data_IF_734449377158
#
_entry.id   IF_734449377158
#
_cell.length_a   1.000
_cell.length_b   1.000
_cell.length_c   1.000
_cell.angle_alpha   90.00
_cell.angle_beta   90.00
_cell.angle_gamma   90.00
#
_symmetry.space_group_name_H-M   'P 1'
#
loop_
_entity.id
_entity.type
_entity.pdbx_description
1 polymer ?
#
# COMPACT_ATOMS: atom_id res chain seq x y z
N UNK A 1 -5.73 32.96 -15.44
CA UNK A 1 -5.67 33.09 -13.72
C UNK A 1 -4.60 32.29 -13.72
N UNK A 2 -4.11 31.13 -13.65
CA UNK A 2 -3.32 30.06 -13.14
C UNK A 2 -1.80 30.59 -12.87
N UNK A 3 -1.01 31.56 -13.81
CA UNK A 3 0.10 32.07 -13.85
C UNK A 3 0.21 33.04 -13.06
N UNK A 4 -1.13 34.05 -13.25
CA UNK A 4 -0.92 35.10 -12.04
C UNK A 4 -0.83 34.85 -10.54
N UNK A 5 -1.45 33.84 -10.79
CA UNK A 5 -1.27 32.93 -8.79
C UNK A 5 -0.02 32.44 -8.49
N UNK A 6 0.81 32.33 -9.67
CA UNK A 6 1.85 31.41 -9.54
C UNK A 6 3.65 32.61 -9.13
N UNK A 7 2.75 33.72 -10.23
CA UNK A 7 3.75 34.61 -10.26
C UNK A 7 3.57 35.51 -8.88
N UNK A 8 2.65 35.82 -7.93
CA UNK A 8 2.13 36.08 -7.17
C UNK A 8 3.25 35.23 -6.01
N UNK A 9 3.25 34.21 -5.79
CA UNK A 9 4.12 33.46 -5.24
C UNK A 9 5.51 33.48 -4.86
N UNK A 10 6.01 33.94 -6.12
CA UNK A 10 7.28 33.86 -6.22
C UNK A 10 8.18 35.66 -5.82
N UNK A 11 6.84 35.93 -5.84
CA UNK A 11 7.14 37.76 -5.69
C UNK A 11 7.47 37.79 -4.39
N UNK A 12 6.48 36.97 -4.02
CA UNK A 12 6.36 36.79 -1.96
C UNK A 12 8.04 36.49 -1.87
N UNK A 13 8.68 35.36 -2.50
CA UNK A 13 9.58 34.92 -1.74
C UNK A 13 10.99 36.14 -2.08
N UNK A 14 11.21 36.75 -2.64
CA UNK A 14 12.08 37.56 -3.16
C UNK A 14 11.94 39.09 -2.19
N UNK A 15 11.10 39.51 -1.47
CA UNK A 15 10.57 40.32 -0.53
C UNK A 15 11.14 40.01 1.17
N UNK A 16 11.46 38.76 0.98
CA UNK A 16 11.55 38.54 2.80
C UNK A 16 13.22 38.27 2.95
N UNK A 17 13.88 38.35 1.82
CA UNK A 17 15.11 38.73 1.86
C UNK A 17 16.02 39.87 3.10
N UNK A 18 14.71 40.98 3.38
CA UNK A 18 15.47 42.08 4.29
C UNK A 18 14.47 42.49 5.19
N UNK A 19 14.30 41.59 6.32
CA UNK A 19 13.97 42.10 7.54
C UNK A 19 14.37 40.99 8.54
N UNK A 20 15.18 40.99 9.46
CA UNK A 20 15.46 41.04 11.20
C UNK A 20 14.40 39.88 11.53
N UNK A 21 15.40 38.65 12.22
CA UNK A 21 14.46 37.59 12.92
C UNK A 21 13.32 37.82 14.03
N UNK A 22 12.33 37.31 13.59
CA UNK A 22 11.17 37.23 14.67
C UNK A 22 10.60 36.24 13.89
N UNK A 23 10.49 34.73 14.26
CA UNK A 23 10.23 33.54 13.97
C UNK A 23 8.25 33.43 14.14
N UNK A 24 7.75 34.72 13.24
CA UNK A 24 6.54 33.92 13.00
C UNK A 24 6.16 32.77 12.30
N UNK A 25 5.99 31.70 12.76
CA UNK A 25 5.66 30.44 11.93
C UNK A 25 4.63 30.79 11.29
N UNK A 26 5.00 30.59 9.68
CA UNK A 26 3.86 30.98 8.63
C UNK A 26 2.36 30.20 9.04
N UNK A 27 1.76 30.86 9.38
CA UNK A 27 0.35 30.84 9.09
C UNK A 27 -0.43 30.11 7.87
N UNK A 28 -0.27 28.72 7.72
CA UNK A 28 -0.86 27.71 6.49
C UNK A 28 -2.83 28.76 6.62
N UNK A 29 -3.07 29.04 5.79
CA UNK A 29 -4.46 29.40 5.96
C UNK A 29 -5.22 27.53 6.22
N UNK A 30 -6.49 27.75 6.38
CA UNK A 30 -7.31 26.27 7.07
C UNK A 30 -6.47 25.47 7.04
N UNK A 31 -5.59 25.03 7.69
CA UNK A 31 -4.74 23.93 8.27
C UNK A 31 -4.75 24.39 9.85
N UNK A 32 -5.20 22.90 10.49
CA UNK A 32 -4.59 22.70 11.85
C UNK A 32 -3.86 21.57 12.09
N UNK A 33 -2.49 22.38 12.35
CA UNK A 33 -0.92 21.28 13.02
C UNK A 33 -1.86 20.43 13.82
N UNK A 34 -2.72 20.43 15.08
CA UNK A 34 -2.83 19.89 16.07
C UNK A 34 -4.02 19.50 16.04
N UNK A 35 -4.44 17.89 16.24
CA UNK A 35 -6.07 17.70 16.35
C UNK A 35 -6.84 17.88 15.46
N UNK A 36 -7.97 17.65 15.71
CA UNK A 36 -9.12 17.45 14.78
C UNK A 36 -10.41 18.57 14.06
N UNK A 37 -10.55 18.95 13.35
CA UNK A 37 -10.68 18.78 12.24
C UNK A 37 -9.31 19.12 11.70
N UNK A 38 -8.65 18.92 10.53
CA UNK A 38 -7.02 19.49 9.79
C UNK A 38 -7.63 20.02 8.81
N UNK A 39 -8.81 20.50 8.30
CA UNK A 39 -9.13 21.76 7.73
C UNK A 39 -10.27 22.56 8.27
N UNK A 40 -10.28 23.12 9.42
CA UNK A 40 -11.07 23.72 10.25
C UNK A 40 -11.94 24.47 9.53
N UNK A 41 -11.73 25.68 8.45
CA UNK A 41 -12.21 26.48 8.29
C UNK A 41 -13.35 26.07 6.69
N UNK A 42 -12.43 25.39 5.86
CA UNK A 42 -13.13 25.26 4.80
C UNK A 42 -13.13 23.52 4.55
N UNK A 43 -14.23 22.82 4.08
CA UNK A 43 -13.87 21.58 3.47
C UNK A 43 -12.71 21.95 1.87
N UNK A 44 -11.48 20.90 2.25
CA UNK A 44 -10.58 20.69 1.40
C UNK A 44 -11.21 19.74 0.40
N UNK A 45 -10.66 19.30 -0.84
CA UNK A 45 -10.76 18.21 -1.67
C UNK A 45 -9.50 17.79 -2.70
N UNK A 46 -9.24 16.41 -2.23
CA UNK A 46 -8.39 16.41 -2.64
C UNK A 46 -8.31 14.94 -4.12
N UNK A 47 -7.80 15.28 -4.76
CA UNK A 47 -8.05 13.96 -6.22
C UNK A 47 -6.72 12.62 -5.76
N UNK A 48 -7.27 11.54 -5.01
CA UNK A 48 -6.28 10.54 -5.34
C UNK A 48 -6.62 9.63 -5.75
N UNK A 49 -5.26 9.07 -6.50
CA UNK A 49 -5.09 7.60 -7.44
C UNK A 49 -4.58 6.86 -6.74
N UNK A 50 -5.54 5.71 -7.25
CA UNK A 50 -5.47 4.48 -6.65
C UNK A 50 -5.75 3.05 -7.74
N UNK A 51 -4.93 2.10 -7.42
CA UNK A 51 -5.07 0.82 -7.82
C UNK A 51 -6.31 -0.41 -7.92
N UNK A 52 -7.16 -0.17 -8.53
CA UNK A 52 -8.43 -0.89 -8.39
C UNK A 52 -8.49 -2.84 -8.51
N UNK A 53 -9.25 -2.97 -7.79
CA UNK A 53 -9.96 -4.47 -8.23
C UNK A 53 -11.52 -4.41 -8.48
N UNK A 54 -11.25 -5.49 -9.51
CA UNK A 54 -12.80 -5.81 -9.67
C UNK A 54 -14.15 -6.00 -8.75
N UNK A 55 -13.82 -6.14 -7.36
CA UNK A 55 -14.54 -6.56 -6.05
C UNK A 55 -14.60 -5.05 -5.51
N UNK A 56 -14.00 -3.89 -5.96
CA UNK A 56 -13.90 -2.46 -5.25
C UNK A 56 -15.41 -1.97 -5.59
N UNK A 57 -16.02 -1.11 -5.14
CA UNK A 57 -16.95 -0.20 -5.19
C UNK A 57 -15.68 0.91 -6.51
N UNK A 58 -16.66 1.22 -6.94
CA UNK A 58 -16.24 2.21 -7.95
C UNK A 58 -15.76 3.61 -7.24
N UNK A 59 -16.26 3.78 -6.20
CA UNK A 59 -16.52 4.98 -5.13
C UNK A 59 -15.55 4.25 -3.64
N UNK A 60 -15.03 4.78 -3.05
CA UNK A 60 -14.37 4.38 -1.96
C UNK A 60 -15.08 5.16 -1.11
N UNK A 61 -16.10 5.92 -1.29
CA UNK A 61 -16.33 7.33 -0.43
C UNK A 61 -17.96 6.47 0.55
N UNK A 62 -18.31 5.48 -0.71
CA UNK A 62 -19.18 4.44 -0.05
C UNK A 62 -19.11 3.45 1.23
N UNK A 63 -17.76 3.53 1.34
CA UNK A 63 -17.41 2.88 2.64
C UNK A 63 -17.18 3.77 4.07
N UNK A 64 -17.96 3.26 5.04
CA UNK A 64 -17.74 4.06 6.47
C UNK A 64 -16.21 4.50 6.92
N UNK A 65 -15.45 3.66 6.79
CA UNK A 65 -14.13 4.34 7.18
C UNK A 65 -13.86 5.68 6.12
N UNK A 66 -13.75 5.88 4.89
CA UNK A 66 -13.90 7.25 4.19
C UNK A 66 -14.59 8.32 4.93
N UNK A 67 -15.90 7.77 5.33
CA UNK A 67 -16.86 8.90 5.23
C UNK A 67 -16.58 9.19 6.81
N UNK A 68 -16.28 8.47 7.78
CA UNK A 68 -16.12 8.51 8.99
C UNK A 68 -14.29 10.08 8.90
N UNK A 69 -13.75 9.42 8.06
CA UNK A 69 -12.34 10.50 7.65
C UNK A 69 -12.51 11.86 7.45
N UNK A 70 -13.75 11.61 5.84
CA UNK A 70 -14.10 12.91 5.56
C UNK A 70 -14.90 13.98 6.82
N UNK A 71 -15.58 13.48 7.50
CA UNK A 71 -16.00 13.93 8.65
C UNK A 71 -15.08 14.31 9.94
N UNK A 72 -14.38 13.73 10.29
CA UNK A 72 -13.45 14.12 11.17
C UNK A 72 -12.07 15.13 10.49
N UNK A 73 -11.59 14.77 9.45
CA UNK A 73 -10.55 15.36 8.81
C UNK A 73 -10.99 16.83 7.99
N UNK A 74 -12.35 17.10 8.05
CA UNK A 74 -12.80 17.55 7.05
C UNK A 74 -12.23 17.92 5.63
N UNK A 75 -11.55 16.89 5.17
CA UNK A 75 -11.05 16.65 3.79
C UNK A 75 -11.78 15.56 2.98
N UNK A 76 -12.42 15.81 1.79
CA UNK A 76 -13.42 15.19 0.90
C UNK A 76 -12.02 14.65 -0.09
N UNK A 77 -12.67 13.27 -0.93
CA UNK A 77 -11.53 12.82 -1.65
C UNK A 77 -12.33 12.39 -2.58
N UNK A 78 -11.49 12.70 -3.92
CA UNK A 78 -12.06 12.47 -5.22
C UNK A 78 -11.07 11.22 -5.86
N UNK A 79 -11.59 10.16 -5.43
CA UNK A 79 -11.27 8.97 -6.17
C UNK A 79 -10.85 8.68 -7.58
N UNK A 80 -9.91 8.65 -7.88
CA UNK A 80 -9.38 7.91 -9.34
C UNK A 80 -8.58 6.57 -9.59
N UNK A 81 -9.90 5.82 -9.10
CA UNK A 81 -9.92 4.62 -9.73
C UNK A 81 -9.40 4.13 -11.18
N UNK A 82 -8.02 3.32 -11.09
CA UNK A 82 -7.39 2.58 -11.91
C UNK A 82 -7.34 1.38 -11.70
N UNK A 83 -8.05 0.63 -12.85
CA UNK A 83 -7.70 -0.76 -12.75
C UNK A 83 -6.32 -1.29 -12.61
N UNK A 84 -6.22 -2.49 -11.96
CA UNK A 84 -4.56 -2.95 -11.90
C UNK A 84 -4.27 -3.43 -13.53
N UNK A 85 -5.05 -3.84 -14.10
CA UNK A 85 -3.92 -4.35 -15.84
C UNK A 85 -3.66 -2.83 -16.42
N UNK A 86 -4.37 -1.88 -16.36
CA UNK A 86 -4.24 -0.75 -17.05
C UNK A 86 -2.92 0.25 -15.90
N UNK A 87 -3.09 -0.37 -14.80
CA UNK A 87 -1.97 0.81 -13.33
C UNK A 87 -0.70 1.21 -14.46
N UNK A 88 -0.03 0.59 -14.90
CA UNK A 88 1.54 1.12 -14.99
C UNK A 88 1.52 1.48 -16.31
N UNK A 89 0.50 2.09 -17.57
CA UNK A 89 0.42 2.70 -18.77
C UNK A 89 -0.40 3.86 -17.95
N UNK A 90 -1.60 3.99 -17.17
CA UNK A 90 -1.73 5.18 -16.33
C UNK A 90 -1.12 5.72 -15.68
N UNK A 91 -0.30 5.09 -15.11
CA UNK A 91 1.30 6.32 -14.14
C UNK A 91 2.05 6.58 -14.57
N UNK A 92 2.73 6.55 -15.87
CA UNK A 92 3.68 6.47 -16.45
C UNK A 92 3.26 7.71 -17.26
N UNK A 93 2.07 7.53 -17.91
CA UNK A 93 1.55 8.68 -18.60
C UNK A 93 1.15 9.70 -17.94
N UNK A 94 0.70 9.95 -16.76
CA UNK A 94 0.51 11.16 -15.40
C UNK A 94 1.90 11.43 -15.26
N UNK A 95 3.23 10.64 -14.93
CA UNK A 95 4.22 11.07 -14.65
C UNK A 95 5.15 11.97 -15.86
N UNK A 96 4.52 11.19 -17.07
CA UNK A 96 5.84 11.96 -18.17
C UNK A 96 5.02 13.29 -18.45
N UNK A 97 3.71 13.35 -18.36
CA UNK A 97 3.15 14.29 -19.01
C UNK A 97 2.57 15.64 -17.90
N UNK A 98 2.98 15.34 -16.67
CA UNK A 98 3.03 16.21 -15.16
C UNK A 98 1.53 16.65 -15.11
N UNK A 99 0.04 16.27 -15.59
CA UNK A 99 -1.12 15.65 -15.19
C UNK A 99 -1.58 14.68 -14.30
N UNK A 100 -0.98 15.05 -12.82
CA UNK A 100 -0.54 14.76 -11.71
C UNK A 100 -1.98 14.26 -11.34
N UNK A 101 -2.47 13.56 -9.81
CA UNK A 101 -3.47 13.61 -9.22
C UNK A 101 -2.69 14.71 -8.10
N UNK A 102 -3.42 14.86 -6.79
CA UNK A 102 -2.62 15.35 -5.72
C UNK A 102 -2.24 14.46 -4.91
N UNK A 103 -2.59 13.03 -4.81
CA UNK A 103 -1.76 11.73 -4.06
C UNK A 103 -2.04 10.86 -4.93
N UNK A 104 -0.84 10.23 -4.95
CA UNK A 104 -0.63 8.80 -5.54
C UNK A 104 -0.89 7.77 -4.66
N UNK A 105 -1.57 6.43 -4.10
CA UNK A 105 -1.60 5.93 -3.04
C UNK A 105 -1.40 4.15 -3.51
N UNK A 106 -0.65 4.24 -4.36
CA UNK A 106 -0.71 2.91 -5.48
C UNK A 106 0.69 2.80 -5.85
N UNK A 107 1.66 1.71 -6.16
CA UNK A 107 2.58 1.14 -6.65
C UNK A 107 3.25 2.10 -7.06
N UNK A 108 3.74 3.49 -6.82
CA UNK A 108 5.01 4.25 -6.90
C UNK A 108 6.32 3.18 -6.40
N UNK A 109 7.08 3.41 -7.97
CA UNK A 109 8.12 1.81 -6.79
C UNK A 109 9.32 3.06 -6.49
N UNK A 110 10.35 2.86 -6.04
CA UNK A 110 11.58 2.86 -5.48
C UNK A 110 12.26 3.66 -7.20
N UNK A 111 12.43 3.66 -8.32
CA UNK A 111 13.19 3.84 -9.46
C UNK A 111 12.11 4.92 -9.65
N UNK A 112 10.88 5.37 -9.38
CA UNK A 112 10.08 6.27 -10.00
C UNK A 112 10.64 7.77 -8.92
N UNK A 113 10.47 7.17 -7.71
CA UNK A 113 11.18 8.42 -6.83
C UNK A 113 12.84 8.60 -7.30
N UNK A 114 13.54 8.05 -7.31
CA UNK A 114 14.35 8.34 -7.42
C UNK A 114 14.99 9.55 -8.74
N UNK A 115 13.71 9.00 -9.65
CA UNK A 115 13.76 10.03 -10.88
C UNK A 115 12.97 10.92 -10.98
N UNK A 116 12.22 11.40 -10.25
CA UNK A 116 11.21 12.26 -10.61
C UNK A 116 10.92 12.85 -9.32
N UNK A 117 11.89 12.66 -7.53
CA UNK A 117 11.34 13.15 -6.98
C UNK A 117 12.90 14.56 -6.78
N UNK A 118 14.18 14.16 -7.35
CA UNK A 118 15.09 15.46 -7.37
C UNK A 118 14.36 16.59 -8.79
N UNK A 119 13.60 16.44 -9.63
CA UNK A 119 13.04 17.36 -10.25
C UNK A 119 11.88 18.33 -9.87
N UNK A 120 11.59 17.99 -8.68
CA UNK A 120 9.80 18.27 -7.91
C UNK A 120 9.13 17.79 -9.02
N UNK A 121 8.92 16.91 -9.55
CA UNK A 121 7.52 16.11 -9.54
C UNK A 121 6.53 15.53 -8.36
N UNK A 122 7.58 14.92 -7.37
CA UNK A 122 7.04 14.37 -6.10
C UNK A 122 7.60 15.80 -5.07
N UNK A 123 6.46 16.12 -4.19
CA UNK A 123 7.08 16.69 -3.24
C UNK A 123 8.14 16.35 -2.13
N UNK A 124 9.16 16.98 -1.62
CA UNK A 124 10.22 16.90 -0.47
C UNK A 124 9.27 16.77 0.78
N UNK A 125 9.10 15.64 1.03
CA UNK A 125 8.42 15.48 2.69
C UNK A 125 9.20 15.09 3.77
N UNK A 126 10.77 15.24 3.72
CA UNK A 126 11.37 15.09 4.74
C UNK A 126 11.32 16.33 5.94
N UNK A 127 11.17 17.25 5.96
CA UNK A 127 11.00 18.58 6.94
C UNK A 127 9.21 18.56 7.36
N UNK A 128 8.55 18.07 6.38
CA UNK A 128 7.11 18.31 6.60
C UNK A 128 6.23 16.60 7.53
N UNK A 129 7.45 15.68 7.32
CA UNK A 129 7.20 14.62 8.42
C UNK A 129 7.77 14.92 9.75
N UNK A 130 8.80 15.53 9.81
CA UNK A 130 9.45 16.10 10.88
C UNK A 130 8.54 17.00 11.77
N UNK A 131 8.04 18.18 10.92
CA UNK A 131 6.72 18.79 11.41
C UNK A 131 5.67 18.31 12.16
N UNK A 132 4.94 18.19 11.00
CA UNK A 132 3.30 17.45 11.21
C UNK A 132 2.83 16.39 11.38
N UNK A 133 3.85 14.76 10.62
CA UNK A 133 3.78 14.08 10.92
C UNK A 133 3.89 13.00 12.09
N UNK A 134 3.44 13.80 13.63
CA UNK A 134 3.79 12.94 15.18
C UNK A 134 3.66 11.44 15.05
N UNK A 135 2.69 10.89 14.37
CA UNK A 135 2.11 9.41 14.34
C UNK A 135 3.19 8.72 14.17
N UNK A 136 3.71 9.53 12.73
CA UNK A 136 5.24 8.92 11.54
C UNK A 136 6.11 8.89 12.58
N UNK A 137 6.54 9.85 13.10
CA UNK A 137 7.76 10.57 13.69
C UNK A 137 7.98 9.43 15.16
N UNK A 138 6.99 9.28 15.72
CA UNK A 138 6.76 8.62 16.82
C UNK A 138 7.20 6.95 17.03
N UNK A 139 6.22 6.60 15.59
CA UNK A 139 6.71 4.99 14.84
C UNK A 139 8.10 4.89 14.76
N UNK A 140 8.31 5.85 13.82
CA UNK A 140 10.14 6.02 13.61
C UNK A 140 11.10 5.99 14.96
N UNK A 141 11.04 6.66 15.83
CA UNK A 141 11.40 7.28 16.71
C UNK A 141 11.77 5.94 17.89
N UNK A 142 10.43 5.33 18.12
CA UNK A 142 10.25 4.40 18.95
C UNK A 142 10.32 2.84 18.86
N UNK A 143 9.82 2.57 17.59
CA UNK A 143 9.51 1.39 17.53
C UNK A 143 10.04 0.79 16.51
N UNK A 144 10.85 1.61 15.08
CA UNK A 144 11.18 1.03 13.54
C UNK A 144 12.07 2.26 13.07
N UNK A 145 13.15 2.69 13.93
CA UNK A 145 14.28 3.44 13.35
C UNK A 145 14.64 2.96 11.98
N UNK A 146 14.97 2.18 11.64
CA UNK A 146 15.34 1.85 10.02
C UNK A 146 14.40 2.47 9.05
N UNK A 147 12.85 2.87 9.47
CA UNK A 147 12.27 3.05 8.41
C UNK A 147 12.65 4.38 7.74
N UNK A 148 13.21 5.17 8.39
CA UNK A 148 13.62 6.24 7.98
C UNK A 148 14.51 6.46 7.21
N UNK A 149 15.61 5.37 7.17
CA UNK A 149 16.74 5.07 6.44
C UNK A 149 16.04 5.05 4.93
N UNK A 150 15.10 4.05 5.50
CA UNK A 150 14.17 2.86 4.19
C UNK A 150 13.61 4.04 2.99
N UNK A 151 13.30 4.70 3.90
CA UNK A 151 12.26 6.09 2.97
C UNK A 151 12.87 7.32 2.15
N UNK A 152 14.34 7.05 2.98
CA UNK A 152 15.51 8.17 2.15
C UNK A 152 15.52 8.01 0.77
N UNK A 153 15.31 8.62 0.05
CA UNK A 153 16.42 8.54 -1.34
C UNK A 153 17.64 8.93 -1.65
N UNK A 154 18.65 8.69 -2.25
CA UNK A 154 19.98 8.68 -2.29
C UNK A 154 20.29 9.96 -2.79
N UNK A 155 19.78 10.86 -2.98
CA UNK A 155 20.26 12.46 -2.36
C UNK A 155 19.61 12.77 -1.30
N UNK A 156 19.20 12.36 -0.34
CA UNK A 156 19.58 12.64 1.07
C UNK A 156 17.88 13.05 1.73
N UNK A 157 16.25 12.93 0.78
CA UNK A 157 15.31 13.07 0.70
C UNK A 157 14.19 12.50 0.98
N UNK A 158 12.91 12.82 1.46
CA UNK A 158 11.90 11.75 1.32
C UNK A 158 10.78 12.03 0.85
N UNK A 159 10.44 10.94 0.07
CA UNK A 159 9.20 11.70 -1.61
C UNK A 159 8.16 11.01 -1.51
N UNK A 160 8.19 10.29 -0.50
CA UNK A 160 6.77 8.94 -0.31
C UNK A 160 6.72 8.46 1.15
N UNK A 161 5.57 8.26 1.46
CA UNK A 161 5.14 7.56 2.69
C UNK A 161 5.19 6.35 2.88
N UNK A 162 5.92 6.17 3.55
CA UNK A 162 6.28 4.11 3.59
C UNK A 162 4.38 3.29 4.31
N UNK A 163 4.48 2.01 3.74
CA UNK A 163 3.82 1.12 4.76
C UNK A 163 4.16 -0.17 5.26
N UNK A 164 3.96 -0.48 6.63
CA UNK A 164 4.36 -1.23 7.75
C UNK A 164 3.61 -2.14 7.57
N UNK A 165 3.84 -3.12 7.43
CA UNK A 165 2.76 -4.56 8.16
C UNK A 165 3.55 -5.35 8.80
N UNK A 166 3.11 -5.08 9.77
CA UNK A 166 3.51 -5.80 11.72
C UNK A 166 2.26 -6.49 11.52
N UNK A 167 3.05 -8.00 11.92
CA UNK A 167 1.98 -9.05 12.37
C UNK A 167 2.49 -10.42 12.47
N UNK A 168 2.19 -11.33 13.44
CA UNK A 168 2.98 -12.27 13.51
C UNK A 168 3.17 -12.91 12.27
N UNK A 169 2.13 -13.66 11.57
CA UNK A 169 1.85 -13.89 10.07
C UNK A 169 2.74 -13.22 9.39
N UNK A 170 3.59 -11.93 9.23
CA UNK A 170 4.44 -11.73 8.66
C UNK A 170 5.65 -12.09 8.33
N UNK A 171 5.92 -13.16 9.50
CA UNK A 171 7.47 -13.38 9.47
C UNK A 171 7.51 -14.81 8.95
N UNK A 172 6.30 -15.46 8.36
CA UNK A 172 6.51 -16.54 7.52
C UNK A 172 6.28 -16.65 6.78
N UNK A 173 6.46 -16.77 5.11
CA UNK A 173 6.30 -17.26 4.29
C UNK A 173 6.19 -18.60 3.49
N UNK A 174 4.64 -18.75 2.65
CA UNK A 174 4.77 -19.78 1.89
C UNK A 174 4.57 -20.76 2.98
N UNK A 175 4.01 -20.89 3.79
CA UNK A 175 3.50 -22.16 4.70
C UNK A 175 2.46 -23.23 3.84
N UNK A 176 3.23 -24.13 3.55
CA UNK A 176 2.33 -25.36 3.17
C UNK A 176 1.36 -26.09 4.07
N UNK A 177 0.06 -26.46 3.72
CA UNK A 177 -0.79 -27.12 3.91
C UNK A 177 -1.24 -28.54 3.99
N UNK A 178 -1.04 -29.46 4.43
CA UNK A 178 -1.13 -30.94 4.51
C UNK A 178 -3.14 -31.40 4.67
N UNK A 179 -3.53 -31.79 3.79
CA UNK A 179 -5.06 -32.65 3.96
C UNK A 179 -4.68 -33.74 5.37
N UNK A 180 -4.79 -33.28 6.31
CA UNK A 180 -4.88 -34.54 7.30
C UNK A 180 -5.43 -35.78 7.52
N UNK A 181 -6.75 -35.30 6.85
CA UNK A 181 -8.49 -36.67 6.88
C UNK A 181 -7.59 -37.41 5.85
N UNK A 182 -7.34 -37.09 4.63
CA UNK A 182 -6.97 -37.90 3.38
C UNK A 182 -5.54 -38.71 3.93
N UNK A 183 -4.53 -38.12 4.45
CA UNK A 183 -3.48 -38.95 5.28
C UNK A 183 -4.51 -40.18 6.24
N UNK A 184 -5.57 -40.09 6.94
CA UNK A 184 -5.81 -40.86 7.65
C UNK A 184 -6.82 -41.95 7.37
N UNK A 185 -7.24 -41.07 5.79
CA UNK A 185 -8.41 -42.33 4.95
C UNK A 185 -7.26 -43.27 4.21
N UNK A 186 -5.84 -42.99 4.19
CA UNK A 186 -5.67 -43.71 3.61
C UNK A 186 -4.07 -44.70 4.65
N UNK A 187 -4.37 -44.33 5.78
CA UNK A 187 -3.24 -44.47 6.77
C UNK A 187 -1.98 -44.54 6.59
N UNK A 188 -1.94 -43.31 6.04
CA UNK A 188 -0.30 -42.33 5.92
C UNK A 188 -0.31 -41.54 6.85
N UNK A 189 1.50 -41.62 7.22
CA UNK A 189 1.82 -40.71 8.01
C UNK A 189 2.22 -39.52 7.54
N UNK A 190 2.23 -38.36 8.80
CA UNK A 190 3.33 -36.87 7.97
C UNK A 190 4.30 -36.96 7.28
N UNK A 191 4.37 -36.57 6.03
CA UNK A 191 5.72 -37.04 5.58
C UNK A 191 7.12 -35.75 5.95
N UNK A 192 8.26 -36.64 5.99
CA UNK A 192 9.20 -36.10 7.22
C UNK A 192 10.58 -35.88 5.91
N UNK A 193 10.21 -36.15 4.48
CA UNK A 193 11.39 -36.51 3.42
C UNK A 193 10.49 -36.02 2.14
N UNK A 194 11.42 -35.28 0.98
CA UNK A 194 10.67 -35.21 0.16
C UNK A 194 10.14 -36.56 -0.76
N UNK A 195 10.75 -37.59 0.07
CA UNK A 195 10.70 -38.59 -0.89
C UNK A 195 8.99 -39.00 -0.73
N UNK A 196 8.69 -39.53 0.71
CA UNK A 196 7.59 -39.11 1.64
C UNK A 196 6.42 -38.71 1.05
N UNK A 197 6.87 -37.35 1.01
CA UNK A 197 5.80 -36.21 0.50
C UNK A 197 5.65 -36.58 -1.23
N UNK A 198 6.59 -36.92 -2.31
CA UNK A 198 6.06 -37.34 -3.44
C UNK A 198 5.31 -38.61 -3.04
N UNK A 199 5.55 -39.60 -2.29
CA UNK A 199 4.59 -41.38 -2.53
C UNK A 199 3.56 -40.26 -1.45
N UNK A 200 3.31 -39.66 -0.74
CA UNK A 200 1.81 -39.21 -0.16
C UNK A 200 1.19 -38.53 -1.56
N UNK A 201 1.76 -37.71 -1.92
CA UNK A 201 0.96 -36.97 -3.47
C UNK A 201 0.46 -37.78 -4.32
N UNK A 202 1.45 -38.74 -4.47
CA UNK A 202 1.09 -40.01 -5.44
C UNK A 202 -0.40 -40.56 -5.45
N UNK A 203 -0.16 -41.14 -3.71
CA UNK A 203 -1.14 -41.93 -3.25
C UNK A 203 -2.72 -40.61 -3.23
N UNK A 204 -2.65 -39.45 -2.88
CA UNK A 204 -4.08 -38.80 -3.05
C UNK A 204 -4.45 -38.81 -4.31
N UNK A 205 -3.33 -38.50 -5.40
CA UNK A 205 -3.87 -38.60 -6.53
C UNK A 205 -4.31 -40.34 -7.01
N UNK A 206 -3.89 -41.43 -6.43
CA UNK A 206 -4.53 -42.74 -7.05
C UNK A 206 -5.10 -43.47 -5.99
N UNK A 207 -5.94 -43.29 -4.82
CA UNK A 207 -6.11 -44.14 -3.76
C UNK A 207 -7.82 -43.30 -3.00
N UNK A 208 -8.30 -42.23 -4.03
CA UNK A 208 -9.63 -41.68 -3.77
C UNK A 208 -9.63 -41.77 -2.34
N UNK A 209 -8.68 -40.60 -2.09
CA UNK A 209 -8.58 -39.90 -0.47
C UNK A 209 -10.16 -39.71 0.45
N UNK A 210 -10.88 -39.45 -0.95
CA UNK A 210 -12.17 -38.51 -0.65
C UNK A 210 -13.55 -39.41 -0.53
N UNK A 211 -13.12 -40.51 -0.91
CA UNK A 211 -13.98 -42.31 -1.00
C UNK A 211 -15.59 -41.74 -2.19
N UNK A 212 -14.98 -40.67 -3.04
CA UNK A 212 -16.22 -40.50 -4.34
C UNK A 212 -16.27 -41.62 -5.86
N UNK A 213 -15.28 -42.21 -5.78
CA UNK A 213 -14.67 -43.29 -6.93
C UNK A 213 -14.56 -42.66 -7.67
N UNK A 214 -14.02 -41.25 -8.55
CA UNK A 214 -13.77 -40.79 -9.44
C UNK A 214 -12.39 -40.34 -8.69
N UNK A 215 -11.35 -40.00 -9.75
CA UNK A 215 -9.62 -39.57 -9.35
C UNK A 215 -9.36 -37.84 -9.52
N UNK A 216 -10.36 -37.42 -9.06
CA UNK A 216 -10.97 -35.88 -8.78
C UNK A 216 -10.02 -35.26 -8.27
N UNK A 217 -8.71 -35.83 -7.13
CA UNK A 217 -8.11 -35.33 -6.23
C UNK A 217 -6.98 -34.09 -6.95
N UNK A 218 -7.07 -33.60 -6.68
CA UNK A 218 -5.65 -32.24 -6.90
C UNK A 218 -4.60 -32.03 -5.96
N UNK A 219 -3.24 -33.75 -5.59
CA UNK A 219 -2.53 -33.67 -4.33
C UNK A 219 -1.96 -32.01 -4.19
N UNK A 220 -1.79 -31.31 -5.07
CA UNK A 220 -0.57 -30.28 -5.19
C UNK A 220 -0.99 -29.00 -6.07
N UNK A 221 -1.77 -27.81 -4.91
CA UNK A 221 -2.05 -26.60 -5.45
C UNK A 221 -1.02 -25.43 -4.92
N UNK A 222 -1.20 -24.38 -5.46
CA UNK A 222 -0.96 -23.07 -5.01
C UNK A 222 -1.49 -22.04 -5.65
N UNK A 223 -1.71 -21.01 -5.30
CA UNK A 223 -2.10 -19.60 -5.89
C UNK A 223 -0.92 -18.62 -6.04
N UNK A 224 -0.80 -18.66 -7.22
CA UNK A 224 0.41 -17.22 -7.67
C UNK A 224 0.51 -16.20 -6.87
N UNK A 225 -0.60 -15.68 -6.57
CA UNK A 225 -1.24 -14.19 -6.02
C UNK A 225 -1.70 -14.99 -4.52
N UNK A 226 -1.64 -15.49 -4.30
CA UNK A 226 -2.10 -15.51 -2.58
C UNK A 226 -0.34 -15.79 -2.29
N UNK A 227 0.07 -14.50 -1.86
CA UNK A 227 1.01 -13.66 -1.22
C UNK A 227 1.67 -14.51 -0.23
N UNK A 228 2.34 -15.50 -0.36
CA UNK A 228 3.71 -16.29 0.68
C UNK A 228 3.48 -15.34 1.71
N UNK A 229 3.38 -13.96 1.67
CA UNK A 229 3.25 -12.76 2.75
C UNK A 229 2.15 -13.00 3.67
N UNK A 230 0.63 -13.73 3.34
CA UNK A 230 -0.42 -14.47 4.26
C UNK A 230 -0.44 -15.80 4.36
N UNK A 231 0.10 -16.60 4.98
CA UNK A 231 -0.21 -18.08 5.39
C UNK A 231 -0.75 -19.04 4.71
N UNK A 232 -0.69 -18.80 3.85
CA UNK A 232 -1.51 -19.79 2.95
C UNK A 232 -1.22 -19.97 1.56
N UNK A 233 -0.01 -20.40 1.29
CA UNK A 233 0.86 -20.29 -0.42
C UNK A 233 0.65 -21.64 -1.03
N UNK A 234 0.45 -23.11 -0.19
CA UNK A 234 0.46 -24.32 -0.89
C UNK A 234 -1.02 -25.06 0.03
N UNK A 235 -2.39 -25.24 -0.82
CA UNK A 235 -3.33 -25.84 -0.72
C UNK A 235 -2.96 -27.26 -1.17
N UNK A 236 -2.75 -28.17 0.04
CA UNK A 236 -2.72 -29.45 -0.79
C UNK A 236 -4.04 -30.37 -0.59
N UNK A 237 -4.91 -29.76 -1.49
CA UNK A 237 -6.23 -30.46 -1.75
C UNK A 237 -6.85 -29.35 -2.22
N UNK A 238 -7.96 -29.51 -3.22
CA UNK A 238 -8.96 -28.84 -3.70
C UNK A 238 -10.05 -29.21 -4.16
N UNK A 239 -11.71 -29.06 -3.93
CA UNK A 239 -12.02 -29.62 -4.86
C UNK A 239 -12.83 -29.03 -5.73
N UNK A 240 -12.71 -29.73 -6.95
CA UNK A 240 -12.92 -29.06 -8.09
C UNK A 240 -14.99 -28.52 -7.99
N UNK A 241 -15.60 -27.87 -7.64
CA UNK A 241 -16.51 -27.43 -8.10
C UNK A 241 -17.44 -27.49 -9.29
N UNK A 242 -17.97 -28.22 -9.43
CA UNK A 242 -18.60 -27.97 -10.91
C UNK A 242 -20.49 -27.39 -10.67
#
# INVERSE_FOLDING_TARGET
MRQKRILSLILVCMLVLLSSASTLAETIPNFNAEGYPICPDEKVTLRVMIQSRAEMPSDLNVQEIHQRAEEIMNVHIEWIMVPTDGWNEKKNLMLATGDLPDIIESKINESDLVRYGPDGTFVELTDLIDKYAHNINKLIDTEMPELRAFNTAPDGNIYSLFRVNSGPWMTTNGVGMMNMQWLKNLGLEVPKTLDEFTEVLRAFKTRDPNGNGKADEIPLSFNKNIFANNGFGYIFSYKKSI
#
